data_IF_903562035998
#
_entry.id   IF_903562035998
#
_cell.length_a   1.000
_cell.length_b   1.000
_cell.length_c   1.000
_cell.angle_alpha   90.00
_cell.angle_beta   90.00
_cell.angle_gamma   90.00
#
_symmetry.space_group_name_H-M   'P 1'
#
loop_
_entity.id
_entity.type
_entity.pdbx_description
1 polymer ?
#
# COMPACT_ATOMS: atom_id res chain seq x y z
N UNK A 1 62.43 -26.02 -11.70
CA UNK A 1 61.49 -25.80 -12.64
C UNK A 1 59.86 -25.95 -12.58
N UNK A 2 59.12 -24.44 -11.66
CA UNK A 2 58.86 -23.96 -13.02
C UNK A 2 57.97 -24.48 -13.87
N UNK A 3 56.46 -24.41 -14.09
CA UNK A 3 55.65 -23.09 -13.61
C UNK A 3 54.34 -23.80 -14.30
N UNK A 4 52.95 -22.95 -13.27
CA UNK A 4 52.15 -22.18 -13.23
C UNK A 4 51.68 -22.62 -14.59
N UNK A 5 50.40 -22.85 -14.04
CA UNK A 5 48.98 -22.38 -14.55
C UNK A 5 47.59 -22.95 -13.87
N UNK A 6 47.49 -21.09 -13.19
CA UNK A 6 46.51 -21.15 -12.51
C UNK A 6 45.43 -20.61 -13.61
N UNK A 7 44.19 -21.18 -14.10
CA UNK A 7 42.84 -20.73 -14.84
C UNK A 7 41.62 -20.48 -13.96
N UNK A 8 41.24 -19.40 -13.50
CA UNK A 8 40.61 -18.26 -13.50
C UNK A 8 39.65 -18.20 -14.05
N UNK A 9 38.48 -19.05 -14.25
CA UNK A 9 37.06 -18.78 -14.71
C UNK A 9 36.42 -18.36 -14.13
N UNK A 10 36.44 -16.92 -13.82
CA UNK A 10 35.07 -15.96 -13.45
C UNK A 10 33.91 -15.99 -14.15
N UNK A 11 32.69 -16.89 -14.19
CA UNK A 11 31.61 -16.27 -14.82
C UNK A 11 30.11 -15.74 -13.90
N UNK A 12 30.32 -14.36 -13.43
CA UNK A 12 29.20 -13.58 -12.67
C UNK A 12 28.67 -13.48 -14.08
N UNK A 13 26.47 -13.72 -13.34
CA UNK A 13 25.66 -13.02 -14.55
C UNK A 13 24.33 -13.49 -13.89
N UNK A 14 23.69 -12.29 -12.80
CA UNK A 14 22.46 -12.03 -12.70
C UNK A 14 21.64 -13.72 -12.11
N UNK A 15 21.02 -13.51 -10.89
CA UNK A 15 20.77 -12.16 -10.29
C UNK A 15 20.19 -12.10 -8.83
N UNK A 16 21.11 -11.64 -7.76
CA UNK A 16 20.53 -11.99 -6.24
C UNK A 16 20.42 -10.64 -5.66
N UNK A 17 19.05 -10.11 -5.70
CA UNK A 17 18.57 -9.30 -4.96
C UNK A 17 19.15 -8.50 -4.11
N UNK A 18 19.91 -7.30 -3.97
CA UNK A 18 20.92 -6.60 -3.48
C UNK A 18 20.39 -7.22 -2.06
N UNK A 19 21.82 -7.14 -1.24
CA UNK A 19 22.08 -7.53 0.36
C UNK A 19 21.16 -6.10 0.85
N UNK A 20 21.31 -5.00 0.50
CA UNK A 20 20.77 -3.87 1.42
C UNK A 20 19.75 -3.79 1.59
N UNK A 21 18.60 -4.48 0.86
CA UNK A 21 16.63 -4.55 0.61
C UNK A 21 16.82 -5.43 1.61
N UNK A 22 17.30 -6.24 1.76
CA UNK A 22 17.04 -7.21 2.67
C UNK A 22 17.80 -6.94 4.38
N UNK A 23 18.53 -5.66 4.22
CA UNK A 23 19.19 -5.20 5.60
C UNK A 23 18.46 -4.03 5.65
N UNK A 24 17.83 -3.57 5.04
CA UNK A 24 16.38 -2.51 5.42
C UNK A 24 15.02 -2.56 5.78
N UNK A 25 14.83 -4.09 5.31
CA UNK A 25 13.44 -4.66 5.63
C UNK A 25 13.89 -5.14 7.39
N UNK A 26 15.09 -5.60 8.00
CA UNK A 26 15.59 -6.46 8.75
C UNK A 26 16.08 -5.49 10.06
N UNK A 27 16.11 -4.32 9.41
CA UNK A 27 16.03 -3.13 10.67
C UNK A 27 14.69 -2.32 11.15
N UNK A 28 14.13 -2.83 10.33
CA UNK A 28 12.58 -2.09 10.77
C UNK A 28 11.68 -2.45 11.90
N UNK A 29 12.02 -4.01 11.98
CA UNK A 29 11.55 -4.46 13.01
C UNK A 29 11.47 -3.83 14.55
N UNK A 30 12.61 -3.05 14.87
CA UNK A 30 12.63 -2.64 15.83
C UNK A 30 12.09 -1.10 16.00
N UNK A 31 11.38 -0.89 15.35
CA UNK A 31 10.48 0.12 15.41
C UNK A 31 9.42 0.56 16.71
N UNK A 32 9.22 -0.59 17.77
CA UNK A 32 9.22 -0.04 19.21
C UNK A 32 7.67 0.02 19.73
N UNK A 33 6.47 0.34 18.61
CA UNK A 33 5.61 0.26 18.84
C UNK A 33 4.75 -1.14 19.09
N UNK A 34 4.61 -1.78 20.06
CA UNK A 34 4.00 -3.04 20.34
C UNK A 34 2.60 -2.43 20.95
N UNK A 35 1.27 -2.18 20.22
CA UNK A 35 0.20 -2.37 20.50
C UNK A 35 -0.41 -3.75 20.74
N UNK A 36 -1.04 -4.18 21.59
CA UNK A 36 -1.74 -4.76 22.42
C UNK A 36 -3.28 -5.33 21.68
N UNK A 37 -3.56 -5.75 20.26
CA UNK A 37 -5.00 -5.46 19.58
C UNK A 37 -6.03 -6.25 20.60
N UNK A 38 -5.73 -6.85 21.29
CA UNK A 38 -6.64 -7.88 22.08
C UNK A 38 -7.58 -6.65 22.49
N UNK A 39 -7.12 -5.99 23.78
CA UNK A 39 -8.15 -5.38 24.30
C UNK A 39 -8.52 -4.34 23.45
N UNK A 40 -8.36 -3.29 22.38
CA UNK A 40 -9.42 -3.21 21.39
C UNK A 40 -10.35 -3.75 20.65
N UNK A 41 -9.86 -4.83 20.32
CA UNK A 41 -11.86 -5.86 19.52
C UNK A 41 -12.53 -6.14 20.72
N UNK A 42 -11.68 -6.61 22.16
CA UNK A 42 -13.32 -6.73 23.53
C UNK A 42 -13.71 -5.39 23.80
N UNK A 43 -12.98 -4.38 23.96
CA UNK A 43 -13.64 -2.73 23.59
C UNK A 43 -14.28 -2.66 22.81
N UNK A 44 -14.30 -3.08 21.48
CA UNK A 44 -15.33 -2.67 20.43
C UNK A 44 -16.09 -3.68 20.37
N UNK A 45 -16.05 -4.89 20.98
CA UNK A 45 -17.35 -5.79 21.11
C UNK A 45 -17.93 -5.73 22.05
N UNK A 46 -18.08 -4.45 23.03
CA UNK A 46 -18.68 -4.18 24.16
C UNK A 46 -19.41 -3.20 23.33
N UNK A 47 -19.11 -2.60 22.52
CA UNK A 47 -19.90 -0.96 21.91
C UNK A 47 -20.93 -1.91 20.94
N UNK A 48 -21.41 -3.13 20.52
CA UNK A 48 -21.90 -3.70 19.32
C UNK A 48 -23.43 -3.95 19.66
N UNK A 49 -24.40 -4.09 18.89
CA UNK A 49 -25.54 -4.25 19.03
C UNK A 49 -25.58 -6.21 19.30
N UNK A 50 -26.37 -6.58 19.64
CA UNK A 50 -26.47 -8.09 20.32
C UNK A 50 -26.30 -9.23 18.62
N UNK A 51 -26.94 -8.49 18.04
CA UNK A 51 -26.73 -9.09 16.60
C UNK A 51 -25.33 -9.28 15.82
N UNK A 52 -24.47 -8.04 15.97
CA UNK A 52 -23.26 -8.11 15.42
C UNK A 52 -22.51 -9.10 16.52
N UNK A 53 -22.63 -8.46 17.59
CA UNK A 53 -21.80 -9.10 18.63
C UNK A 53 -21.94 -11.18 18.48
N UNK A 54 -22.99 -11.18 18.34
CA UNK A 54 -23.09 -12.89 17.86
C UNK A 54 -22.80 -13.31 16.79
N UNK A 55 -22.76 -13.09 15.46
CA UNK A 55 -22.28 -13.02 14.26
C UNK A 55 -20.67 -12.84 14.70
N UNK A 56 -19.95 -11.95 15.38
CA UNK A 56 -18.37 -11.97 15.80
C UNK A 56 -18.41 -12.95 16.38
N UNK A 57 -18.91 -13.44 17.63
CA UNK A 57 -18.37 -14.20 18.62
C UNK A 57 -18.39 -15.58 17.73
N UNK A 58 -19.43 -16.10 16.81
CA UNK A 58 -19.66 -17.29 16.12
C UNK A 58 -18.00 -17.65 15.65
N UNK A 59 -18.25 -16.01 14.31
CA UNK A 59 -16.86 -16.38 13.52
C UNK A 59 -15.62 -16.63 14.76
N UNK A 60 -15.31 -15.75 15.16
CA UNK A 60 -14.00 -16.28 16.26
C UNK A 60 -14.47 -17.90 16.91
N UNK A 61 -15.49 -17.99 17.35
CA UNK A 61 -14.84 -19.64 17.39
C UNK A 61 -14.56 -20.26 16.25
N UNK A 62 -15.33 -20.17 14.96
CA UNK A 62 -14.80 -21.28 13.96
C UNK A 62 -13.49 -20.88 13.70
N UNK A 63 -12.71 -19.75 13.58
CA UNK A 63 -11.39 -19.34 13.34
C UNK A 63 -10.77 -20.04 14.19
N UNK A 64 -11.05 -20.45 15.79
CA UNK A 64 -10.35 -20.84 16.42
C UNK A 64 -10.39 -22.62 16.71
N UNK A 65 -11.13 -22.76 15.79
CA UNK A 65 -11.95 -24.12 15.71
C UNK A 65 -11.85 -25.25 14.69
N UNK A 66 -11.49 -24.15 13.42
CA UNK A 66 -11.06 -25.00 12.54
C UNK A 66 -10.22 -24.63 11.37
N UNK A 67 -9.26 -25.42 10.73
CA UNK A 67 -8.20 -25.63 10.37
C UNK A 67 -8.08 -25.25 8.58
N UNK A 68 -7.31 -24.63 7.88
CA UNK A 68 -6.90 -24.72 6.87
C UNK A 68 -7.95 -23.45 5.80
N UNK A 69 -8.84 -24.16 5.10
CA UNK A 69 -9.38 -23.47 4.00
C UNK A 69 -10.69 -22.59 4.70
N UNK A 70 -10.88 -23.42 5.60
CA UNK A 70 -11.97 -22.47 6.23
C UNK A 70 -11.92 -21.62 7.54
N UNK A 71 -10.82 -21.96 8.15
CA UNK A 71 -10.79 -20.80 8.96
C UNK A 71 -10.25 -19.66 8.01
N UNK A 72 -9.41 -19.73 7.09
CA UNK A 72 -9.10 -18.64 6.18
C UNK A 72 -10.48 -17.63 5.62
N UNK A 73 -11.55 -18.70 5.21
CA UNK A 73 -12.83 -18.18 4.95
C UNK A 73 -13.38 -17.59 6.30
N UNK A 74 -12.99 -17.93 7.54
CA UNK A 74 -13.97 -17.03 8.64
C UNK A 74 -13.03 -15.73 8.83
N UNK A 75 -11.73 -15.59 8.77
CA UNK A 75 -10.59 -14.67 8.85
C UNK A 75 -11.38 -14.04 7.65
N UNK A 76 -11.20 -13.96 6.50
CA UNK A 76 -11.74 -13.10 5.77
C UNK A 76 -13.21 -12.39 5.92
N UNK A 77 -14.20 -13.39 6.39
CA UNK A 77 -15.35 -12.75 6.97
C UNK A 77 -15.57 -12.07 8.42
N UNK A 78 -14.80 -12.12 8.81
CA UNK A 78 -13.90 -11.93 10.28
C UNK A 78 -13.92 -10.37 9.54
N UNK A 79 -12.32 -9.84 8.88
CA UNK A 79 -12.01 -8.78 8.94
C UNK A 79 -13.31 -7.72 7.66
N UNK A 80 -13.81 -8.37 6.69
CA UNK A 80 -15.26 -7.74 6.08
C UNK A 80 -16.12 -7.21 7.45
N UNK A 81 -16.29 -8.33 7.84
CA UNK A 81 -17.20 -7.77 9.05
C UNK A 81 -16.42 -6.72 9.99
N UNK A 82 -15.59 -6.72 10.51
CA UNK A 82 -15.31 -5.31 11.37
C UNK A 82 -15.09 -3.86 10.59
N UNK A 83 -14.55 -4.34 9.07
CA UNK A 83 -14.20 -3.36 8.08
C UNK A 83 -16.11 -2.70 8.10
N UNK A 84 -16.84 -3.16 7.76
CA UNK A 84 -18.19 -2.84 7.81
C UNK A 84 -18.61 -1.73 9.16
N UNK A 85 -18.22 -2.43 10.18
CA UNK A 85 -18.63 -1.90 11.31
C UNK A 85 -17.19 -0.66 11.66
N UNK A 86 -16.68 -0.18 10.53
CA UNK A 86 -15.75 1.31 10.77
C UNK A 86 -14.88 0.63 11.97
N UNK A 87 -14.13 -0.56 12.24
CA UNK A 87 -13.36 -1.00 12.80
C UNK A 87 -12.16 -1.07 12.16
N UNK A 88 -11.50 -0.96 11.08
CA UNK A 88 -10.55 -0.60 9.79
C UNK A 88 -9.14 -1.71 10.89
N UNK A 89 -8.60 -1.11 11.76
CA UNK A 89 -7.27 -1.31 12.85
C UNK A 89 -7.60 -2.70 13.18
N UNK A 90 -9.04 -3.38 13.42
CA UNK A 90 -9.51 -4.88 13.49
C UNK A 90 -9.62 -5.46 12.56
N UNK A 91 -10.23 -5.14 11.35
CA UNK A 91 -10.08 -5.39 9.91
C UNK A 91 -9.17 -5.85 9.81
N UNK A 92 -7.73 -5.14 9.36
CA UNK A 92 -6.56 -5.03 9.04
C UNK A 92 -5.53 -6.15 9.74
N UNK A 93 -5.72 -6.54 11.44
CA UNK A 93 -5.36 -7.81 11.77
C UNK A 93 -5.77 -9.06 12.15
N UNK A 94 -7.38 -9.09 11.27
CA UNK A 94 -7.91 -10.15 10.64
C UNK A 94 -7.21 -10.64 9.18
N UNK A 95 -7.36 -9.67 8.29
CA UNK A 95 -6.79 -9.58 6.93
C UNK A 95 -5.45 -9.99 6.79
N UNK A 96 -4.30 -9.83 8.04
CA UNK A 96 -2.68 -9.87 7.87
C UNK A 96 -3.25 -11.52 8.71
N UNK A 97 -3.35 -12.22 9.27
CA UNK A 97 -3.80 -13.22 9.44
C UNK A 97 -3.93 -14.41 8.21
N UNK A 98 -4.91 -13.84 7.19
CA UNK A 98 -5.45 -14.13 5.75
C UNK A 98 -4.00 -14.34 5.24
N UNK A 99 -3.09 -13.02 5.63
CA UNK A 99 -2.27 -13.14 4.64
C UNK A 99 -1.14 -13.92 5.10
N UNK A 100 -0.63 -14.09 6.44
CA UNK A 100 0.42 -15.41 6.81
C UNK A 100 0.04 -16.33 6.50
N UNK A 101 -1.10 -16.59 6.95
CA UNK A 101 -1.88 -18.29 6.63
C UNK A 101 -1.70 -18.80 4.79
N UNK A 102 -1.98 -17.85 3.89
CA UNK A 102 -1.96 -17.55 2.43
C UNK A 102 -0.82 -17.40 1.88
N UNK A 103 0.12 -16.53 2.26
CA UNK A 103 1.50 -16.60 1.94
C UNK A 103 0.92 -15.83 0.53
N UNK A 104 0.24 -15.12 0.45
CA UNK A 104 -0.43 -14.22 -0.61
C UNK A 104 0.87 -12.21 -0.83
N UNK A 105 1.34 -12.49 -1.70
CA UNK A 105 1.15 -10.83 -2.12
C UNK A 105 0.35 -10.04 -1.86
N UNK A 106 -1.46 -10.77 -2.98
CA UNK A 106 -2.30 -9.76 -2.99
C UNK A 106 -3.33 -9.55 -1.27
N UNK A 107 -2.94 -11.04 -0.64
CA UNK A 107 -3.63 -10.69 0.53
C UNK A 107 -2.80 -9.71 1.47
N UNK A 108 -1.40 -9.43 1.62
CA UNK A 108 -0.72 -8.59 1.96
C UNK A 108 -0.78 -7.19 2.05
N UNK A 109 -1.20 -7.45 0.60
CA UNK A 109 -1.59 -5.53 0.29
C UNK A 109 -3.23 -5.54 0.59
N UNK A 110 -4.15 -6.38 0.72
CA UNK A 110 -5.14 -6.51 1.22
C UNK A 110 -4.84 -5.69 2.52
N UNK A 111 -4.23 -6.54 3.27
CA UNK A 111 -4.00 -5.93 4.86
C UNK A 111 -3.43 -4.82 4.79
N UNK A 112 -2.26 -4.56 3.78
CA UNK A 112 -1.69 -3.25 4.10
C UNK A 112 -2.32 -1.99 3.91
N UNK A 113 -3.67 -2.04 3.19
CA UNK A 113 -4.59 -1.07 2.61
C UNK A 113 -5.90 -1.07 3.78
N UNK A 114 -6.07 -1.66 4.48
CA UNK A 114 -7.16 -2.10 5.57
C UNK A 114 -6.79 -1.48 6.86
N UNK A 115 -4.96 -1.87 6.75
CA UNK A 115 -4.49 -1.00 8.04
C UNK A 115 -4.62 0.78 7.60
N UNK A 116 -4.04 0.92 6.57
CA UNK A 116 -4.07 2.25 5.77
C UNK A 116 -5.72 3.43 6.27
N UNK A 117 -6.89 2.32 5.66
CA UNK A 117 -8.23 2.89 6.10
C UNK A 117 -7.68 3.16 7.65
N UNK A 118 -7.79 2.93 8.48
CA UNK A 118 -7.44 3.17 9.95
C UNK A 118 -6.40 4.28 10.55
N UNK A 119 -5.84 4.97 9.55
CA UNK A 119 -5.26 5.67 9.92
C UNK A 119 -5.83 7.38 9.66
N UNK A 120 -5.78 7.76 11.12
CA UNK A 120 -6.34 9.10 11.24
C UNK A 120 -7.60 8.65 12.01
N UNK A 121 -8.42 7.58 11.97
CA UNK A 121 -9.85 7.32 12.63
C UNK A 121 -9.90 7.64 14.15
N UNK A 122 -8.71 7.05 14.80
CA UNK A 122 -8.43 6.76 15.90
C UNK A 122 -7.61 7.75 17.04
N UNK A 123 -7.39 7.31 18.13
CA UNK A 123 -6.17 8.21 19.11
C UNK A 123 -4.63 8.25 18.12
N UNK A 124 -4.04 8.53 18.15
CA UNK A 124 -2.82 8.86 17.43
C UNK A 124 -1.87 7.57 17.94
N UNK A 125 -2.29 6.87 18.77
CA UNK A 125 -1.27 5.66 19.12
C UNK A 125 -1.96 4.38 18.51
N UNK A 126 -3.15 3.71 18.33
CA UNK A 126 -3.73 3.29 17.25
C UNK A 126 -3.15 3.65 15.91
N UNK A 127 -3.35 4.91 15.47
CA UNK A 127 -2.81 5.37 14.18
C UNK A 127 -1.71 5.18 13.52
N UNK A 128 -1.12 5.00 14.49
CA UNK A 128 0.78 5.44 14.35
C UNK A 128 0.91 3.96 14.66
N UNK A 129 0.48 2.87 15.13
CA UNK A 129 0.42 1.24 14.74
C UNK A 129 -0.45 0.79 13.30
N UNK A 130 -1.29 1.23 13.33
CA UNK A 130 -1.79 0.70 12.10
C UNK A 130 -1.01 1.51 10.99
N UNK A 131 -0.68 2.66 11.02
CA UNK A 131 0.67 2.83 9.72
C UNK A 131 2.02 1.81 9.74
N UNK A 132 2.35 1.18 10.81
CA UNK A 132 3.56 0.77 10.78
C UNK A 132 2.94 -0.67 10.73
N UNK A 133 2.04 -1.32 10.70
CA UNK A 133 1.29 -2.55 9.98
C UNK A 133 0.95 -2.36 8.76
N UNK A 134 0.79 -1.28 8.21
CA UNK A 134 0.53 -0.99 6.49
C UNK A 134 1.98 -0.82 5.89
N UNK A 135 2.60 -0.33 6.61
CA UNK A 135 4.18 -0.90 6.13
C UNK A 135 4.79 -1.69 5.91
N UNK A 136 5.05 -2.52 7.16
CA UNK A 136 4.99 -4.31 7.32
C UNK A 136 4.21 -5.26 5.95
N UNK A 137 2.67 -4.59 6.07
CA UNK A 137 2.48 -5.73 4.91
C UNK A 137 2.43 -4.92 3.81
N UNK A 138 3.20 -4.10 3.34
CA UNK A 138 3.53 -3.27 1.71
C UNK A 138 4.40 -4.15 1.80
N UNK A 139 5.90 -4.21 2.65
CA UNK A 139 6.98 -4.93 2.48
C UNK A 139 6.98 -6.61 2.07
N UNK A 140 5.80 -7.10 3.25
CA UNK A 140 5.65 -8.77 2.89
C UNK A 140 5.18 -8.58 1.26
N UNK A 141 3.94 -7.54 0.70
CA UNK A 141 3.58 -8.04 -0.68
C UNK A 141 5.10 -7.70 -1.49
N UNK A 142 5.97 -7.19 -1.13
CA UNK A 142 7.00 -6.86 -2.22
C UNK A 142 8.67 -7.70 -2.04
N UNK A 143 8.04 -8.47 -1.37
CA UNK A 143 9.08 -9.27 -0.86
C UNK A 143 8.33 -10.86 -1.59
N UNK A 144 7.54 -10.85 -1.31
CA UNK A 144 6.71 -12.13 -2.14
C UNK A 144 6.86 -11.65 -4.17
N UNK A 145 5.79 -10.64 -4.28
CA UNK A 145 6.17 -10.23 -5.62
C UNK A 145 6.82 -8.74 -5.80
N UNK A 146 8.10 -8.84 -6.09
CA UNK A 146 8.83 -7.83 -5.85
C UNK A 146 8.65 -7.19 -7.49
N UNK A 147 8.30 -7.70 -8.45
CA UNK A 147 8.02 -7.30 -9.89
C UNK A 147 6.79 -6.39 -10.04
N UNK A 148 5.72 -6.78 -8.99
CA UNK A 148 4.36 -5.57 -8.93
C UNK A 148 4.70 -4.72 -8.12
N UNK A 149 4.63 -3.42 -9.47
CA UNK A 149 4.97 -1.57 -9.27
C UNK A 149 3.92 -1.56 -8.26
N UNK A 150 2.80 -1.70 -8.33
CA UNK A 150 1.74 -1.30 -7.25
C UNK A 150 2.04 -1.56 -5.69
N UNK A 151 2.37 -2.15 -5.32
CA UNK A 151 2.93 -2.38 -4.27
C UNK A 151 4.04 -1.42 -4.01
N UNK A 152 5.12 -1.17 -4.38
CA UNK A 152 6.25 -0.68 -3.99
C UNK A 152 5.47 0.90 -4.56
N UNK A 153 4.59 1.31 -5.34
CA UNK A 153 3.72 2.90 -5.39
C UNK A 153 3.10 3.16 -4.31
N UNK A 154 2.77 2.16 -3.77
CA UNK A 154 1.52 1.98 -2.46
C UNK A 154 2.13 2.56 -1.27
N UNK A 155 3.34 1.52 -1.08
CA UNK A 155 4.60 2.18 -0.13
C UNK A 155 5.57 3.30 -0.09
N UNK A 156 5.43 3.79 -1.34
CA UNK A 156 6.12 4.74 -1.47
C UNK A 156 4.83 6.12 -1.45
N UNK A 157 3.70 6.27 -1.56
CA UNK A 157 2.88 7.05 -1.27
C UNK A 157 2.48 7.55 0.34
N UNK A 158 2.68 6.14 1.02
CA UNK A 158 2.31 6.25 2.36
C UNK A 158 3.86 6.98 3.18
N UNK A 159 5.06 6.32 2.93
CA UNK A 159 5.99 7.58 3.23
C UNK A 159 5.84 9.00 2.82
N UNK A 160 5.53 9.04 1.81
CA UNK A 160 4.91 10.60 1.35
C UNK A 160 4.12 11.27 1.70
N UNK A 161 3.20 10.45 2.71
CA UNK A 161 1.80 10.90 3.82
C UNK A 161 2.42 11.21 5.20
N UNK A 162 3.35 10.04 5.67
CA UNK A 162 4.16 10.03 6.87
C UNK A 162 5.40 9.76 6.80
N UNK A 163 6.06 10.80 6.15
CA UNK A 163 7.61 10.90 6.61
C UNK A 163 8.15 10.38 7.37
N UNK A 164 9.10 9.52 7.21
CA UNK A 164 9.95 9.02 8.87
C UNK A 164 10.91 10.49 9.01
N UNK A 165 10.87 10.57 10.30
CA UNK A 165 11.70 11.85 10.50
C UNK A 165 12.86 11.64 10.57
N UNK A 166 13.88 11.08 10.01
CA UNK A 166 15.47 10.64 9.59
C UNK A 166 15.59 11.18 8.05
N UNK A 167 14.46 10.52 7.21
CA UNK A 167 14.37 10.70 5.72
C UNK A 167 12.92 11.22 5.56
N UNK A 168 12.85 12.34 5.38
CA UNK A 168 11.29 12.98 5.26
C UNK A 168 11.10 12.89 3.66
N UNK A 169 12.53 12.67 2.53
CA UNK A 169 11.79 12.17 1.56
C UNK A 169 12.24 10.72 0.53
N UNK A 170 11.63 9.88 1.29
CA UNK A 170 11.96 8.80 1.28
C UNK A 170 10.94 8.56 0.31
N UNK A 171 9.50 8.93 0.16
CA UNK A 171 8.50 8.29 -0.37
C UNK A 171 9.08 9.13 -1.77
N UNK A 172 9.28 10.04 -1.87
CA UNK A 172 9.61 10.98 -3.19
C UNK A 172 10.76 10.16 -4.01
N UNK A 173 11.63 9.85 -3.09
CA UNK A 173 12.54 9.16 -3.29
C UNK A 173 12.41 8.09 -4.21
N UNK A 174 11.64 6.82 -3.90
CA UNK A 174 11.05 5.67 -3.91
C UNK A 174 10.76 5.60 -4.90
N UNK A 175 9.62 6.83 -5.29
CA UNK A 175 8.63 6.87 -6.26
C UNK A 175 9.39 7.60 -7.79
N UNK A 176 10.87 7.96 -7.42
CA UNK A 176 11.67 8.75 -8.61
C UNK A 176 12.63 7.53 -9.41
N UNK A 177 13.08 6.30 -7.90
CA UNK A 177 13.73 5.20 -8.35
C UNK A 177 12.64 4.64 -9.26
N UNK A 178 11.45 4.30 -8.94
CA UNK A 178 10.35 3.39 -9.65
C UNK A 178 10.20 4.22 -10.96
N UNK A 179 10.09 5.87 -11.15
CA UNK A 179 9.95 6.49 -12.58
C UNK A 179 11.00 5.96 -13.59
N UNK A 180 12.45 6.23 -13.26
CA UNK A 180 13.83 5.67 -13.82
C UNK A 180 13.81 4.42 -14.33
N UNK A 181 13.13 3.52 -13.72
CA UNK A 181 13.16 2.22 -13.88
C UNK A 181 11.71 1.88 -14.65
N UNK A 182 10.85 2.19 -14.70
CA UNK A 182 9.50 1.87 -15.01
C UNK A 182 8.72 4.03 -15.39
N UNK A 183 9.65 4.55 -16.99
CA UNK A 183 9.31 5.89 -17.23
C UNK A 183 7.80 5.81 -17.97
N UNK A 184 7.26 4.41 -18.35
CA UNK A 184 6.06 4.90 -18.96
C UNK A 184 4.98 4.40 -17.94
N UNK A 185 5.38 4.09 -16.97
CA UNK A 185 4.09 3.12 -15.94
C UNK A 185 3.09 4.39 -15.32
N UNK A 186 2.10 4.35 -16.05
CA UNK A 186 0.76 5.04 -15.69
C UNK A 186 0.61 5.34 -14.17
N UNK A 187 0.66 4.36 -13.27
CA UNK A 187 0.57 4.27 -11.67
C UNK A 187 1.70 5.24 -10.74
N UNK A 188 3.06 4.91 -11.88
CA UNK A 188 4.03 5.83 -11.12
C UNK A 188 4.41 7.33 -11.31
N UNK A 189 3.64 7.62 -12.98
CA UNK A 189 3.78 9.04 -13.85
C UNK A 189 2.41 9.75 -12.25
N UNK A 190 1.43 8.78 -12.14
CA UNK A 190 0.19 9.47 -12.02
C UNK A 190 0.39 9.84 -9.79
N UNK A 191 1.15 8.80 -9.19
CA UNK A 191 1.79 8.91 -7.93
C UNK A 191 2.67 10.45 -7.67
N UNK A 192 3.65 10.45 -8.48
CA UNK A 192 4.47 11.79 -8.63
C UNK A 192 3.72 12.73 -8.59
N UNK A 193 3.04 13.27 -10.19
CA UNK A 193 2.07 13.80 -10.14
C UNK A 193 1.12 13.94 -8.89
N UNK A 194 0.51 13.73 -8.22
CA UNK A 194 0.02 13.53 -6.74
C UNK A 194 0.54 14.28 -6.09
N UNK A 195 1.94 13.75 -5.51
CA UNK A 195 3.06 14.55 -4.76
C UNK A 195 3.45 15.98 -5.47
N UNK A 196 3.28 16.56 -6.44
CA UNK A 196 3.58 18.02 -7.01
C UNK A 196 2.65 18.70 -7.09
N UNK A 197 1.00 17.76 -6.97
CA UNK A 197 0.05 18.69 -6.80
C UNK A 197 -0.14 19.34 -5.08
N UNK A 198 0.23 18.25 -4.35
CA UNK A 198 0.33 18.13 -3.21
C UNK A 198 0.91 19.41 -2.18
N UNK A 199 2.48 19.64 -3.54
CA UNK A 199 3.79 20.54 -3.05
C UNK A 199 3.35 21.87 -4.23
N UNK A 200 2.53 22.08 -4.55
CA UNK A 200 2.00 23.45 -5.74
C UNK A 200 2.81 22.95 -7.15
N UNK A 201 3.66 22.32 -7.56
CA UNK A 201 4.44 22.05 -8.36
C UNK A 201 3.59 21.65 -9.63
N UNK A 202 2.14 22.57 -10.10
CA UNK A 202 1.63 22.65 -10.98
C UNK A 202 2.01 22.03 -12.01
N UNK A 203 2.95 22.86 -12.62
CA UNK A 203 3.56 22.43 -14.35
C UNK A 203 4.35 21.11 -14.12
N UNK A 204 4.64 20.62 -12.90
CA UNK A 204 5.72 19.17 -12.93
C UNK A 204 4.31 18.46 -12.71
N UNK A 205 3.06 18.38 -12.17
CA UNK A 205 1.93 17.70 -11.84
C UNK A 205 1.67 17.07 -13.70
N UNK A 206 1.19 18.23 -14.47
CA UNK A 206 0.75 18.48 -16.02
C UNK A 206 1.32 17.91 -16.84
N UNK A 207 2.56 18.23 -16.62
CA UNK A 207 3.39 17.13 -17.33
C UNK A 207 3.87 15.93 -17.39
N UNK A 208 3.68 15.13 -16.52
CA UNK A 208 3.69 13.88 -16.50
C UNK A 208 1.97 13.15 -15.99
N UNK A 209 1.13 14.00 -15.93
CA UNK A 209 -0.17 13.93 -16.35
C UNK A 209 -0.50 13.79 -17.43
N UNK A 210 0.24 14.64 -18.71
CA UNK A 210 -0.24 14.61 -20.35
C UNK A 210 0.59 13.43 -20.38
N UNK A 211 1.42 13.20 -20.08
CA UNK A 211 2.47 11.74 -20.36
C UNK A 211 1.36 10.54 -20.21
N UNK A 212 0.98 10.38 -18.84
CA UNK A 212 -0.05 9.15 -18.29
C UNK A 212 -1.07 9.13 -19.18
N UNK A 213 -1.65 10.12 -19.87
CA UNK A 213 -2.79 10.27 -20.54
C UNK A 213 -2.57 10.44 -21.99
N UNK A 214 -1.53 10.18 -22.65
CA UNK A 214 -0.68 9.80 -23.74
C UNK A 214 -0.71 8.20 -23.79
N UNK A 215 -0.49 7.36 -22.14
CA UNK A 215 -0.16 6.14 -22.24
C UNK A 215 -1.81 5.75 -21.94
N UNK A 216 -2.01 6.10 -21.21
CA UNK A 216 -4.13 5.62 -21.43
C UNK A 216 -4.94 6.62 -20.86
N UNK A 217 -5.45 6.87 -22.07
CA UNK A 217 -6.20 8.07 -22.23
C UNK A 217 -7.65 7.57 -21.52
N UNK A 218 -8.19 6.62 -20.78
CA UNK A 218 -9.31 6.40 -20.33
C UNK A 218 -8.79 6.05 -18.71
N UNK A 219 -7.49 6.25 -18.67
CA UNK A 219 -7.65 6.15 -16.49
C UNK A 219 -8.05 7.20 -16.00
N UNK A 220 -9.16 6.84 -15.08
CA UNK A 220 -10.13 7.71 -14.72
C UNK A 220 -9.27 8.83 -13.56
N UNK A 221 -8.21 7.65 -12.64
CA UNK A 221 -7.30 8.54 -12.04
C UNK A 221 -6.45 9.73 -12.65
N UNK A 222 -6.02 9.61 -14.10
CA UNK A 222 -5.02 10.66 -14.67
C UNK A 222 -6.30 12.04 -14.87
N UNK A 223 -6.87 10.98 -15.68
CA UNK A 223 -8.09 12.38 -16.00
C UNK A 223 -8.55 12.90 -15.01
N UNK A 224 -8.67 12.63 -14.05
CA UNK A 224 -9.84 13.53 -12.99
C UNK A 224 -8.44 15.09 -12.27
N UNK A 225 -7.33 13.85 -12.31
CA UNK A 225 -6.01 14.52 -11.77
C UNK A 225 -6.17 16.01 -12.53
N UNK A 226 -6.06 15.84 -13.92
CA UNK A 226 -5.44 16.79 -15.12
C UNK A 226 -6.75 17.63 -14.95
N UNK A 227 -7.61 17.56 -14.75
CA UNK A 227 -9.11 18.08 -14.31
C UNK A 227 -8.40 19.41 -12.95
N UNK A 228 -8.26 18.72 -12.11
CA UNK A 228 -7.94 20.13 -10.81
C UNK A 228 -6.61 20.40 -11.30
N UNK A 229 -5.40 20.14 -11.93
CA UNK A 229 -4.65 20.37 -12.74
C UNK A 229 -4.51 21.71 -13.37
N UNK A 230 -5.04 21.81 -14.44
CA UNK A 230 -5.69 22.25 -15.59
C UNK A 230 -6.64 23.33 -14.81
N UNK A 231 -7.38 23.23 -14.06
CA UNK A 231 -8.12 24.32 -13.28
C UNK A 231 -7.02 24.81 -12.48
N UNK A 232 -6.00 24.60 -11.75
CA UNK A 232 -5.59 25.65 -11.06
C UNK A 232 -4.36 26.24 -11.85
N UNK A 233 -4.28 25.90 -13.10
CA UNK A 233 -3.73 26.80 -14.22
C UNK A 233 -4.14 27.23 -14.61
N UNK A 234 -4.98 27.69 -14.68
CA UNK A 234 -5.99 28.44 -15.39
C UNK A 234 -6.36 27.57 -17.55
N UNK A 235 -5.77 26.32 -17.89
CA UNK A 235 -5.69 25.87 -18.79
C UNK A 235 -7.01 25.75 -19.31
N UNK A 236 -7.41 25.86 -20.77
CA UNK A 236 -9.05 25.61 -21.01
C UNK A 236 -9.40 24.61 -21.39
N UNK A 237 -8.21 23.56 -21.24
CA UNK A 237 -8.63 21.85 -21.44
C UNK A 237 -9.45 21.42 -19.81
N UNK A 238 -9.28 22.19 -19.08
CA UNK A 238 -10.02 22.16 -17.65
C UNK A 238 -11.12 21.48 -17.54
N UNK A 239 -11.81 21.83 -18.13
CA UNK A 239 -13.70 22.05 -18.67
C UNK A 239 -13.67 20.26 -19.06
N UNK A 240 -13.18 20.10 -20.47
CA UNK A 240 -13.13 19.06 -21.07
C UNK A 240 -12.58 17.90 -20.26
N UNK A 241 -11.89 18.21 -19.23
CA UNK A 241 -11.00 16.44 -18.51
C UNK A 241 -11.94 16.61 -17.94
N UNK A 242 -12.50 17.17 -16.72
CA UNK A 242 -13.30 17.55 -16.20
C UNK A 242 -14.79 16.54 -16.41
N UNK A 243 -15.46 17.22 -17.82
CA UNK A 243 -16.74 15.96 -18.30
C UNK A 243 -16.15 14.26 -18.61
N UNK A 244 -14.35 14.65 -18.95
CA UNK A 244 -14.26 13.31 -18.99
C UNK A 244 -14.02 12.41 -18.04
N UNK A 245 -13.90 12.60 -16.54
CA UNK A 245 -13.28 12.64 -15.13
C UNK A 245 -14.97 11.79 -14.81
N UNK A 246 -15.65 13.12 -15.07
CA UNK A 246 -17.30 12.41 -14.35
C UNK A 246 -18.20 11.55 -15.20
N UNK A 247 -17.58 10.97 -16.37
CA UNK A 247 -18.03 10.59 -17.37
C UNK A 247 -17.46 8.81 -17.35
N UNK A 248 -15.77 9.05 -16.88
CA UNK A 248 -15.39 7.89 -16.17
C UNK A 248 -15.95 6.78 -14.92
N UNK A 249 -16.29 8.43 -14.05
CA UNK A 249 -16.20 7.39 -12.13
C UNK A 249 -17.62 7.40 -12.32
N UNK A 250 -18.81 7.81 -13.41
CA UNK A 250 -20.21 7.10 -13.28
C UNK A 250 -20.69 6.14 -13.73
N UNK A 251 -19.29 5.03 -14.69
CA UNK A 251 -19.66 3.62 -15.26
C UNK A 251 -19.17 2.80 -13.99
N UNK A 252 -18.59 3.34 -12.77
CA UNK A 252 -18.12 2.16 -12.15
C UNK A 252 -18.99 2.18 -11.04
#
# INVERSE_FOLDING_TARGET
MIAVLSVLVLYFGFDTKSSKEKGDLAQIEKSGISLDIIPLIESAKQALNSADLNEINALEHRVQTLQGEEEIAGLKELSGKWYRLNAPHIAGHYAEAVAEKTNSAEAWSIAATTYLAGVGQQDRTVSDWCLNQAIQSFENAISIDPGNTQYRVNLALLYAEKPPQDNPMKGVQMLLALNEKYPDDVLVLNALARLAVKTGQWDRAKARLEKSASLQEDNASTICLLADVYQQLDDVRAQAMKDKCEFLTSKR
#
